data_IF_872604830231
#
_entry.id   IF_872604830231
#
_cell.length_a   1.000
_cell.length_b   1.000
_cell.length_c   1.000
_cell.angle_alpha   90.00
_cell.angle_beta   90.00
_cell.angle_gamma   90.00
#
_symmetry.space_group_name_H-M   'P 1'
#
loop_
_entity.id
_entity.type
_entity.pdbx_description
1 polymer ?
#
# COMPACT_ATOMS: atom_id res chain seq x y z
N UNK A 1 -15.46 6.38 10.15
CA UNK A 1 -15.25 5.10 10.71
C UNK A 1 -14.56 3.81 9.85
N UNK A 2 -13.37 3.31 10.25
CA UNK A 2 -12.40 2.76 9.45
C UNK A 2 -12.58 1.52 9.41
N UNK A 3 -12.81 0.36 7.52
CA UNK A 3 -13.08 -0.78 7.53
C UNK A 3 -14.19 -1.12 7.23
N UNK A 4 -15.32 -0.25 7.29
CA UNK A 4 -16.44 -0.33 6.91
C UNK A 4 -17.28 -1.68 7.79
N UNK A 5 -17.51 -2.71 7.44
CA UNK A 5 -18.21 -3.74 7.74
C UNK A 5 -16.69 -5.15 8.37
N UNK A 6 -16.22 -4.37 7.93
CA UNK A 6 -14.64 -5.61 8.52
C UNK A 6 -14.28 -5.84 9.55
N UNK A 7 -14.52 -4.60 10.30
CA UNK A 7 -14.28 -4.60 12.10
C UNK A 7 -15.16 -5.65 12.71
N UNK A 8 -16.29 -5.55 12.05
CA UNK A 8 -17.50 -6.12 12.68
C UNK A 8 -16.99 -7.96 12.01
N UNK A 9 -16.84 -8.26 10.75
CA UNK A 9 -16.20 -9.47 10.47
C UNK A 9 -15.24 -10.12 11.55
N UNK A 10 -14.44 -8.88 11.78
CA UNK A 10 -13.25 -9.89 12.77
C UNK A 10 -13.64 -9.79 14.13
N UNK A 11 -14.44 -8.81 14.25
CA UNK A 11 -14.94 -9.18 15.73
C UNK A 11 -15.39 -10.45 16.14
N UNK A 12 -16.89 -10.67 15.23
CA UNK A 12 -17.55 -11.52 15.09
C UNK A 12 -16.31 -12.93 15.68
N UNK A 13 -15.77 -13.34 14.89
CA UNK A 13 -14.67 -14.12 14.49
C UNK A 13 -14.06 -14.30 15.50
N UNK A 14 -13.05 -13.27 15.78
CA UNK A 14 -12.45 -13.48 16.56
C UNK A 14 -12.57 -13.88 18.48
N UNK A 15 -13.93 -13.01 18.49
CA UNK A 15 -14.70 -13.32 20.05
C UNK A 15 -15.33 -15.17 19.71
N UNK A 16 -15.48 -15.61 18.64
CA UNK A 16 -16.20 -17.18 18.74
C UNK A 16 -14.78 -17.71 18.83
N UNK A 17 -13.33 -17.32 18.23
CA UNK A 17 -12.69 -18.21 18.50
C UNK A 17 -12.04 -18.32 19.89
N UNK A 18 -11.68 -17.19 20.29
CA UNK A 18 -11.54 -17.32 21.94
C UNK A 18 -12.68 -18.10 22.97
N UNK A 19 -14.12 -17.91 22.62
CA UNK A 19 -15.41 -18.72 23.09
C UNK A 19 -14.75 -20.14 22.89
N UNK A 20 -14.30 -20.51 21.31
CA UNK A 20 -14.26 -22.11 21.05
C UNK A 20 -12.95 -22.38 22.08
N UNK A 21 -11.96 -21.99 21.99
CA UNK A 21 -10.88 -22.07 23.05
C UNK A 21 -11.15 -22.59 24.51
N UNK A 22 -12.17 -21.63 25.52
CA UNK A 22 -12.59 -21.99 26.20
C UNK A 22 -13.55 -22.95 26.72
N UNK A 23 -14.68 -23.42 26.27
CA UNK A 23 -15.02 -24.11 25.64
C UNK A 23 -14.59 -25.60 25.49
N UNK A 24 -13.06 -25.79 24.63
CA UNK A 24 -12.75 -26.41 24.31
C UNK A 24 -11.50 -27.23 25.66
N UNK A 25 -11.12 -25.78 25.98
CA UNK A 25 -10.34 -26.45 27.14
C UNK A 25 -9.08 -25.73 26.48
N UNK A 26 -8.66 -25.76 25.03
CA UNK A 26 -7.46 -25.36 24.67
C UNK A 26 -7.13 -23.95 24.32
N UNK A 27 -5.62 -23.86 24.01
CA UNK A 27 -4.81 -22.57 24.26
C UNK A 27 -5.68 -21.86 22.80
N UNK A 28 -6.60 -20.95 22.93
CA UNK A 28 -6.74 -19.53 22.09
C UNK A 28 -5.83 -19.14 21.17
N UNK A 29 -4.37 -19.57 21.47
CA UNK A 29 -3.27 -19.10 20.37
C UNK A 29 -2.96 -20.41 19.46
N UNK A 30 -3.35 -21.37 20.17
CA UNK A 30 -3.12 -22.58 19.45
C UNK A 30 -4.06 -22.93 18.55
N UNK A 31 -5.28 -23.04 19.03
CA UNK A 31 -6.39 -23.35 18.24
C UNK A 31 -6.68 -22.18 16.93
N UNK A 32 -6.26 -20.72 16.81
CA UNK A 32 -5.99 -20.22 15.91
C UNK A 32 -4.67 -20.83 14.86
N UNK A 33 -4.14 -21.00 15.31
CA UNK A 33 -2.15 -21.78 14.62
C UNK A 33 -3.05 -22.96 13.80
N UNK A 34 -3.44 -24.11 14.23
CA UNK A 34 -4.19 -25.00 13.76
C UNK A 34 -4.71 -24.67 12.73
N UNK A 35 -5.67 -23.79 12.34
CA UNK A 35 -6.52 -23.42 11.16
C UNK A 35 -6.09 -22.24 10.44
N UNK A 36 -4.74 -21.85 10.98
CA UNK A 36 -4.28 -20.76 9.72
C UNK A 36 -3.81 -21.35 8.29
N UNK A 37 -4.31 -20.35 7.33
CA UNK A 37 -3.87 -20.27 6.13
C UNK A 37 -2.34 -20.69 5.69
N UNK A 38 -2.28 -21.55 5.26
CA UNK A 38 -0.46 -21.54 5.32
C UNK A 38 -0.16 -21.93 3.52
N UNK A 39 -0.52 -21.79 2.80
CA UNK A 39 -0.88 -21.93 1.28
C UNK A 39 -1.31 -20.32 -0.06
N UNK A 40 -0.99 -19.91 -0.33
CA UNK A 40 -0.84 -18.86 -0.95
C UNK A 40 -0.76 -19.05 -2.28
N UNK A 41 -1.11 -18.09 -3.48
CA UNK A 41 -2.80 -17.73 -3.02
C UNK A 41 -3.76 -18.54 -2.47
N UNK A 42 -4.88 -18.22 -1.97
CA UNK A 42 -5.82 -19.17 -0.81
C UNK A 42 -6.96 -18.29 -1.30
N UNK A 43 -7.71 -19.33 -2.52
CA UNK A 43 -9.58 -19.30 -2.68
C UNK A 43 -10.22 -19.25 -1.76
N UNK A 44 -11.02 -18.82 -1.48
CA UNK A 44 -12.04 -18.04 -0.08
C UNK A 44 -13.37 -19.34 -0.31
N UNK A 45 -14.13 -19.40 0.36
CA UNK A 45 -15.66 -19.83 0.03
C UNK A 45 -16.47 -18.28 -0.37
N UNK A 46 -15.77 -17.42 -0.12
CA UNK A 46 -16.45 -15.90 -0.66
C UNK A 46 -15.67 -15.19 -1.82
N UNK A 47 -15.95 -16.35 -2.68
CA UNK A 47 -15.39 -15.44 -4.23
C UNK A 47 -13.93 -14.64 -4.22
N UNK A 48 -13.54 -14.48 -3.11
CA UNK A 48 -11.97 -13.37 -3.10
C UNK A 48 -11.09 -14.75 -2.73
N UNK A 49 -9.61 -14.28 -3.41
CA UNK A 49 -8.55 -14.93 -3.43
C UNK A 49 -7.56 -14.07 -2.52
N UNK A 50 -7.26 -14.53 -1.21
CA UNK A 50 -6.32 -14.12 -0.12
C UNK A 50 -4.74 -14.10 -1.12
N UNK A 51 -3.88 -12.66 -1.41
CA UNK A 51 -2.87 -12.77 -1.93
C UNK A 51 -1.26 -13.19 -1.21
N UNK A 52 -1.47 -13.21 -0.11
CA UNK A 52 0.11 -13.16 0.61
C UNK A 52 0.22 -13.63 1.79
N UNK A 53 0.82 -14.57 2.79
CA UNK A 53 1.08 -13.93 4.36
C UNK A 53 1.65 -15.25 4.64
N UNK A 54 2.11 -14.51 5.88
CA UNK A 54 2.76 -15.44 6.57
C UNK A 54 2.38 -15.33 8.19
N UNK A 55 0.77 -16.05 8.57
CA UNK A 55 0.52 -15.92 9.64
C UNK A 55 1.17 -16.23 11.14
N UNK A 56 1.42 -16.94 11.21
CA UNK A 56 2.64 -18.07 11.98
C UNK A 56 3.83 -16.92 12.55
N UNK A 57 4.52 -16.54 11.36
CA UNK A 57 5.42 -15.25 11.92
C UNK A 57 4.61 -14.11 12.53
N UNK A 58 3.49 -13.49 12.13
CA UNK A 58 2.95 -12.74 12.50
C UNK A 58 2.54 -12.74 14.26
N UNK A 59 2.39 -14.28 14.29
CA UNK A 59 1.78 -14.43 15.98
C UNK A 59 2.66 -14.60 16.85
N UNK A 60 4.35 -15.38 16.15
CA UNK A 60 5.43 -14.95 16.87
C UNK A 60 5.63 -14.20 17.03
N UNK A 61 5.77 -13.44 16.60
CA UNK A 61 6.41 -12.07 16.70
C UNK A 61 5.60 -11.06 17.93
N UNK A 62 3.52 -11.45 17.77
CA UNK A 62 3.17 -10.90 18.78
C UNK A 62 3.42 -11.46 20.05
N UNK A 63 3.48 -12.79 19.98
CA UNK A 63 4.40 -13.40 21.37
C UNK A 63 5.17 -12.82 21.97
N UNK A 64 6.43 -12.58 21.28
CA UNK A 64 7.41 -12.15 21.45
C UNK A 64 7.26 -10.85 21.96
N UNK A 65 6.50 -9.45 21.52
CA UNK A 65 6.92 -8.54 21.72
C UNK A 65 5.64 -8.07 22.90
N UNK A 66 4.67 -8.89 22.99
CA UNK A 66 3.70 -8.94 23.98
C UNK A 66 4.15 -9.57 25.59
N UNK A 67 5.73 -10.27 25.41
CA UNK A 67 6.05 -10.63 26.63
C UNK A 67 4.78 -11.66 27.23
N UNK A 68 4.70 -12.79 26.38
CA UNK A 68 3.20 -13.42 26.90
C UNK A 68 3.65 -14.59 28.08
N UNK A 69 4.99 -14.94 27.83
CA UNK A 69 5.67 -15.62 28.89
C UNK A 69 5.62 -14.96 30.35
N UNK A 70 5.98 -13.52 30.60
CA UNK A 70 5.42 -13.15 31.28
C UNK A 70 3.93 -12.45 32.02
N UNK A 71 3.07 -13.40 31.44
CA UNK A 71 1.65 -12.46 31.87
C UNK A 71 1.32 -13.05 33.23
N UNK A 72 1.70 -14.21 33.13
CA UNK A 72 1.39 -15.16 35.17
C UNK A 72 1.57 -14.42 35.92
N UNK A 73 3.07 -13.80 36.20
CA UNK A 73 3.52 -12.79 36.96
C UNK A 73 3.06 -11.38 37.45
N UNK A 74 2.22 -11.08 36.10
CA UNK A 74 1.83 -9.85 35.92
C UNK A 74 0.20 -9.32 36.34
N UNK A 75 -0.42 -11.10 36.16
CA UNK A 75 -1.87 -11.31 36.42
C UNK A 75 -1.81 -11.83 37.96
N UNK A 76 -0.60 -11.87 38.86
CA UNK A 76 -0.57 -12.59 40.20
C UNK A 76 0.11 -11.19 41.03
N UNK A 77 0.74 -10.02 40.52
CA UNK A 77 0.70 -8.96 41.07
C UNK A 77 -0.62 -7.79 40.56
N UNK A 78 -1.47 -8.05 39.81
CA UNK A 78 -2.44 -7.64 39.74
C UNK A 78 -4.01 -8.22 41.14
N UNK A 79 -3.89 -9.16 41.25
CA UNK A 79 -4.11 -9.85 42.03
C UNK A 79 -3.90 -9.27 43.46
N UNK A 80 -2.68 -9.85 43.98
CA UNK A 80 -2.33 -9.07 45.00
C UNK A 80 -2.58 -7.94 45.32
N UNK A 81 -2.97 -6.86 44.30
CA UNK A 81 -2.98 -5.42 44.94
C UNK A 81 -4.78 -4.93 44.58
N UNK A 82 -5.90 -6.74 44.56
CA UNK A 82 -7.48 -6.77 44.27
C UNK A 82 -7.59 -6.27 43.15
N UNK A 83 -7.02 -6.26 42.25
CA UNK A 83 -7.00 -5.78 40.38
C UNK A 83 -7.64 -7.60 39.91
N UNK A 84 -8.54 -7.36 38.44
CA UNK A 84 -8.63 -8.54 38.04
C UNK A 84 -7.56 -7.90 36.32
N UNK A 85 -6.80 -8.85 35.94
CA UNK A 85 -5.88 -8.63 34.82
C UNK A 85 -7.10 -9.46 33.51
N UNK A 86 -6.50 -9.21 32.11
CA UNK A 86 -6.74 -9.97 31.17
C UNK A 86 -5.90 -9.87 30.07
N UNK A 87 -5.51 -10.73 29.29
CA UNK A 87 -4.44 -10.54 27.89
C UNK A 87 -5.72 -11.04 26.53
N UNK A 88 -5.74 -9.88 25.83
CA UNK A 88 -6.94 -10.16 24.68
C UNK A 88 -5.82 -10.95 23.40
N UNK A 89 -5.87 -11.54 22.63
CA UNK A 89 -5.24 -11.38 21.49
C UNK A 89 -6.39 -11.70 20.20
N UNK A 90 -5.76 -11.04 19.43
CA UNK A 90 -6.39 -11.07 17.71
C UNK A 90 -5.64 -11.97 16.84
N UNK A 91 -5.83 -12.09 15.58
CA UNK A 91 -5.45 -12.39 14.32
C UNK A 91 -7.07 -11.69 13.17
N UNK A 92 -6.26 -10.79 12.35
CA UNK A 92 -6.94 -10.24 11.39
C UNK A 92 -6.59 -10.39 9.98
N UNK A 93 -7.29 -10.39 9.04
CA UNK A 93 -7.14 -10.21 7.75
C UNK A 93 -8.40 -9.10 7.43
N UNK A 94 -7.65 -8.51 6.47
CA UNK A 94 -8.27 -7.01 5.71
C UNK A 94 -8.64 -6.81 4.46
N UNK A 95 -9.34 -7.38 3.49
CA UNK A 95 -9.42 -6.54 2.21
C UNK A 95 -9.15 -4.96 2.39
N UNK A 96 -8.04 -4.91 1.84
CA UNK A 96 -8.09 -3.74 0.88
C UNK A 96 -7.81 -3.10 -0.41
N UNK A 97 -7.63 -1.94 -0.90
CA UNK A 97 -7.56 -1.99 -2.08
C UNK A 97 -8.94 -2.31 -2.93
N UNK A 98 -9.78 -2.04 -2.70
CA UNK A 98 -11.63 -1.99 -3.20
C UNK A 98 -11.79 -1.53 -4.53
N UNK A 99 -11.11 -2.69 -5.75
CA UNK A 99 -11.09 -1.95 -6.79
C UNK A 99 -11.29 -2.97 -8.06
N UNK A 100 -11.69 -4.40 -8.00
CA UNK A 100 -12.00 -4.85 -8.97
C UNK A 100 -12.92 -4.54 -9.79
N UNK A 101 -13.29 -3.96 -10.41
CA UNK A 101 -14.46 -3.44 -11.27
C UNK A 101 -15.65 -4.35 -11.58
N UNK A 102 -15.03 -5.27 -12.30
CA UNK A 102 -15.93 -6.74 -12.94
C UNK A 102 -16.53 -7.36 -11.62
N UNK A 103 -15.75 -7.43 -10.53
CA UNK A 103 -16.27 -7.89 -8.94
C UNK A 103 -17.16 -7.02 -8.04
N UNK A 104 -16.65 -6.15 -8.15
CA UNK A 104 -17.84 -5.05 -7.55
C UNK A 104 -18.96 -4.62 -8.16
N UNK A 105 -18.77 -4.74 -9.84
CA UNK A 105 -20.52 -4.75 -10.29
C UNK A 105 -21.24 -6.17 -9.70
N UNK A 106 -20.60 -7.12 -9.59
CA UNK A 106 -21.29 -8.50 -9.55
C UNK A 106 -22.09 -8.29 -8.10
N UNK A 107 -20.98 -7.35 -7.24
CA UNK A 107 -21.38 -7.58 -5.57
C UNK A 107 -22.29 -5.65 -5.50
N UNK A 108 -22.56 -4.95 -6.83
CA UNK A 108 -23.93 -4.09 -6.79
C UNK A 108 -23.71 -2.78 -6.82
N UNK A 109 -21.86 -2.71 -6.97
CA UNK A 109 -21.53 -1.06 -7.16
C UNK A 109 -22.05 -0.90 -8.41
N UNK A 110 -22.73 0.51 -8.75
CA UNK A 110 -22.74 1.41 -10.19
C UNK A 110 -21.41 1.62 -10.45
N UNK A 111 -20.61 2.03 -10.12
CA UNK A 111 -18.86 2.40 -10.71
C UNK A 111 -18.02 1.47 -10.54
N UNK A 112 -17.17 1.74 -11.94
CA UNK A 112 -15.82 1.01 -11.77
C UNK A 112 -14.80 1.64 -10.61
N UNK A 113 -14.23 0.57 -9.72
CA UNK A 113 -13.46 0.95 -8.78
C UNK A 113 -12.00 0.95 -8.72
N UNK A 114 -11.90 1.67 -10.49
CA UNK A 114 -10.50 1.82 -10.65
C UNK A 114 -10.09 3.23 -9.87
N UNK A 115 -8.38 3.71 -10.18
CA UNK A 115 -7.41 4.72 -10.28
C UNK A 115 -7.08 5.20 -10.96
N UNK A 116 -6.71 6.49 -10.85
CA UNK A 116 -5.85 7.22 -12.09
C UNK A 116 -4.99 8.06 -11.47
N UNK A 117 -4.01 8.41 -12.58
CA UNK A 117 -2.97 9.28 -12.27
C UNK A 117 -2.04 9.95 -13.76
N UNK A 118 -1.85 11.21 -13.69
CA UNK A 118 -1.34 12.14 -14.67
C UNK A 118 0.04 12.46 -14.06
N UNK A 119 1.30 11.77 -14.50
CA UNK A 119 2.60 12.64 -14.20
C UNK A 119 3.24 13.37 -15.31
N UNK A 120 3.34 14.38 -14.75
CA UNK A 120 3.76 15.38 -15.80
C UNK A 120 5.17 15.94 -15.55
N UNK A 121 6.40 16.04 -15.83
CA UNK A 121 7.63 16.43 -15.79
C UNK A 121 7.77 17.68 -16.55
N UNK A 122 8.26 18.44 -15.99
CA UNK A 122 8.42 19.85 -16.27
C UNK A 122 9.77 19.94 -16.71
N UNK A 123 10.21 20.88 -17.82
CA UNK A 123 11.45 21.06 -18.34
C UNK A 123 12.49 21.28 -17.34
N UNK A 124 12.43 21.65 -16.07
CA UNK A 124 13.53 21.63 -15.27
C UNK A 124 13.67 20.35 -14.61
N UNK A 125 12.82 19.10 -14.77
CA UNK A 125 13.05 17.78 -14.18
C UNK A 125 12.10 17.87 -13.00
N UNK A 126 11.56 18.79 -12.54
CA UNK A 126 10.66 18.47 -11.50
C UNK A 126 8.99 17.89 -12.17
N UNK A 127 8.39 17.12 -10.79
CA UNK A 127 7.49 16.48 -11.43
C UNK A 127 6.17 16.72 -10.84
N UNK A 128 5.13 17.03 -11.44
CA UNK A 128 3.80 17.16 -10.86
C UNK A 128 2.93 15.90 -11.31
N UNK A 129 2.21 15.56 -10.12
CA UNK A 129 1.38 14.25 -10.07
C UNK A 129 0.26 14.18 -9.87
N UNK A 130 -0.45 14.65 -10.56
CA UNK A 130 -2.18 14.43 -10.42
C UNK A 130 -2.78 13.22 -10.00
N UNK A 131 -3.28 13.18 -9.04
CA UNK A 131 -3.79 11.91 -8.12
C UNK A 131 -5.34 11.90 -7.67
N UNK A 132 -6.43 10.32 -8.20
CA UNK A 132 -7.93 10.67 -8.27
C UNK A 132 -7.61 10.11 -6.30
N UNK A 133 -7.05 9.59 -5.92
CA UNK A 133 -6.99 9.64 -4.40
C UNK A 133 -6.68 11.39 -3.77
N UNK A 134 -7.61 11.38 -2.35
CA UNK A 134 -7.05 12.50 -1.95
C UNK A 134 -6.84 12.47 -0.27
N UNK A 135 -6.01 13.31 -0.02
CA UNK A 135 -5.40 13.30 1.63
C UNK A 135 -6.76 13.60 2.53
N UNK A 136 -6.51 12.85 3.67
CA UNK A 136 -7.15 13.40 4.85
C UNK A 136 -6.66 13.76 5.80
N UNK A 137 -5.03 13.36 5.95
CA UNK A 137 -4.50 12.99 6.99
C UNK A 137 -3.03 12.24 7.12
N UNK A 138 -3.20 11.13 5.92
CA UNK A 138 -2.41 10.01 5.46
C UNK A 138 -1.17 10.10 4.84
N UNK A 139 -0.54 11.46 4.28
CA UNK A 139 0.65 11.56 3.52
C UNK A 139 0.63 11.05 2.81
N UNK A 140 -0.53 11.11 1.78
CA UNK A 140 0.03 10.94 0.16
C UNK A 140 0.80 12.12 -0.37
N UNK A 141 0.98 13.11 0.30
CA UNK A 141 2.08 14.23 -0.03
C UNK A 141 3.44 14.22 0.09
N UNK A 142 3.68 12.90 1.20
CA UNK A 142 4.84 12.12 1.66
C UNK A 142 4.93 10.75 1.24
N UNK A 143 4.19 10.10 1.04
CA UNK A 143 4.69 8.91 0.93
C UNK A 143 4.54 8.43 -0.58
N UNK A 144 3.68 9.25 -1.28
CA UNK A 144 3.76 8.99 -3.34
C UNK A 144 5.39 9.84 -3.93
N UNK A 145 5.57 10.87 -3.46
CA UNK A 145 7.02 11.40 -3.57
C UNK A 145 7.89 10.51 -3.40
N UNK A 146 8.02 9.75 -2.62
CA UNK A 146 8.61 8.51 -2.05
C UNK A 146 8.80 7.32 -2.66
N UNK A 147 7.79 7.04 -3.26
CA UNK A 147 7.66 5.93 -4.38
C UNK A 147 8.06 6.16 -6.18
N UNK A 148 8.05 7.60 -6.38
CA UNK A 148 8.26 8.16 -7.90
C UNK A 148 9.94 8.01 -7.53
N UNK A 149 10.18 9.08 -6.27
CA UNK A 149 11.73 9.29 -6.28
C UNK A 149 13.04 7.96 -5.98
N UNK A 150 11.89 6.85 -5.59
CA UNK A 150 12.84 5.72 -5.76
C UNK A 150 12.83 5.24 -6.79
N UNK A 151 12.10 5.13 -7.59
CA UNK A 151 11.92 4.77 -9.43
C UNK A 151 12.83 5.73 -10.43
N UNK A 152 13.08 6.71 -10.08
CA UNK A 152 13.65 7.49 -11.08
C UNK A 152 15.18 7.99 -10.36
N UNK A 153 14.78 8.16 -8.81
CA UNK A 153 16.50 8.79 -8.14
C UNK A 153 16.64 10.49 -8.32
N UNK A 154 15.56 11.29 -7.86
CA UNK A 154 15.81 12.44 -7.96
C UNK A 154 14.74 12.78 -6.75
N UNK A 155 15.30 14.10 -5.87
CA UNK A 155 14.96 14.27 -4.63
C UNK A 155 13.36 14.21 -4.21
N UNK A 156 12.78 13.69 -3.42
CA UNK A 156 11.28 13.56 -3.12
C UNK A 156 11.09 15.11 -3.40
N UNK A 157 11.53 16.55 -3.04
CA UNK A 157 11.41 17.80 -2.63
C UNK A 157 10.81 18.05 -4.01
N UNK A 158 11.30 17.71 -5.35
CA UNK A 158 10.99 17.75 -6.50
C UNK A 158 9.90 17.54 -7.41
N UNK A 159 8.93 17.10 -6.36
CA UNK A 159 7.73 16.01 -6.96
C UNK A 159 6.66 16.07 -6.07
N UNK A 160 5.85 16.89 -6.59
CA UNK A 160 4.50 17.39 -5.81
C UNK A 160 3.31 16.78 -6.50
N UNK A 161 2.58 16.79 -5.05
CA UNK A 161 1.25 16.04 -5.30
C UNK A 161 0.27 16.90 -5.65
N UNK A 162 -0.83 16.90 -6.58
CA UNK A 162 -2.24 17.56 -6.63
C UNK A 162 -3.28 16.91 -6.82
N UNK A 163 -3.96 16.87 -6.06
CA UNK A 163 -4.97 16.07 -5.48
C UNK A 163 -6.58 17.37 -5.10
N UNK A 164 -7.51 16.73 -5.32
CA UNK A 164 -8.65 17.05 -4.70
C UNK A 164 -9.67 18.27 -5.77
N UNK A 165 -8.44 18.77 -6.55
CA UNK A 165 -9.56 19.78 -7.82
C UNK A 165 -9.70 18.72 -8.84
N UNK A 166 -10.65 18.72 -8.85
CA UNK A 166 -11.41 17.75 -10.38
C UNK A 166 -11.34 18.33 -11.33
N UNK A 167 -10.95 20.01 -11.63
CA UNK A 167 -10.73 20.71 -12.63
C UNK A 167 -9.13 20.05 -13.54
N UNK A 168 -8.07 19.98 -12.23
CA UNK A 168 -6.98 19.46 -12.73
C UNK A 168 -6.63 18.02 -12.77
N UNK A 169 -7.19 17.65 -11.89
CA UNK A 169 -6.97 15.53 -12.23
C UNK A 169 -7.93 14.92 -12.74
N UNK A 170 -7.17 13.79 -13.04
CA UNK A 170 -7.86 12.71 -13.45
C UNK A 170 -9.43 12.34 -12.81
N UNK A 171 -10.19 11.65 -13.07
CA UNK A 171 -11.33 10.95 -12.81
C UNK A 171 -10.83 9.40 -11.65
N UNK A 172 -10.83 9.70 -10.60
CA UNK A 172 -10.74 8.37 -9.09
C UNK A 172 -11.65 8.59 -8.23
N UNK A 173 -11.38 7.15 -7.85
CA UNK A 173 -12.41 7.32 -6.82
C UNK A 173 -12.27 7.43 -5.27
N UNK A 174 -11.27 7.90 -5.35
CA UNK A 174 -10.94 8.95 -4.31
C UNK A 174 -10.46 8.10 -2.79
N UNK A 175 -10.10 8.37 -1.62
CA UNK A 175 -9.63 7.48 -0.52
C UNK A 175 -10.42 7.35 0.21
N UNK A 176 -10.98 5.72 0.32
CA UNK A 176 -11.68 5.08 0.99
C UNK A 176 -10.80 3.33 1.22
N UNK A 177 -11.48 2.63 2.63
CA UNK A 177 -11.39 1.33 1.88
C UNK A 177 -9.89 1.04 1.90
N UNK A 178 -8.95 1.76 2.95
CA UNK A 178 -7.23 1.67 2.51
C UNK A 178 -6.63 1.29 0.90
N UNK A 179 -7.34 2.12 0.01
CA UNK A 179 -7.36 2.06 -1.12
C UNK A 179 -6.22 2.88 -2.29
N UNK A 180 -6.03 4.18 -1.80
CA UNK A 180 -4.59 4.95 -2.08
C UNK A 180 -3.69 4.35 -2.64
N UNK A 181 -2.80 4.02 -2.06
CA UNK A 181 -1.64 3.26 -2.28
C UNK A 181 -1.66 1.90 -3.38
N UNK A 182 -2.83 0.95 -3.20
CA UNK A 182 -2.39 -0.41 -3.68
C UNK A 182 -3.41 0.17 -5.25
N UNK A 183 -4.12 0.98 -5.25
CA UNK A 183 -4.96 1.27 -6.74
C UNK A 183 -4.23 3.22 -6.90
N UNK A 184 -4.72 3.92 -6.38
CA UNK A 184 -3.85 5.12 -7.45
C UNK A 184 -2.73 5.29 -7.28
N UNK A 185 -1.44 4.64 -5.84
CA UNK A 185 -0.54 4.51 -6.46
C UNK A 185 0.06 3.66 -7.31
N UNK A 186 -0.71 2.31 -7.64
CA UNK A 186 0.11 1.53 -8.43
C UNK A 186 -0.63 2.38 -10.54
N UNK A 187 -1.68 3.12 -10.56
CA UNK A 187 -1.76 4.12 -11.76
C UNK A 187 -0.61 5.15 -11.45
N UNK A 188 -0.30 5.41 -10.54
CA UNK A 188 0.63 6.66 -10.23
C UNK A 188 2.16 5.96 -10.86
N UNK A 189 2.39 4.41 -10.37
CA UNK A 189 3.67 3.70 -10.91
C UNK A 189 3.62 3.30 -12.47
N UNK A 190 2.23 3.15 -12.65
CA UNK A 190 2.38 2.57 -14.70
C UNK A 190 2.78 3.87 -14.94
N UNK A 191 2.03 4.92 -14.77
CA UNK A 191 2.14 6.53 -15.21
C UNK A 191 3.98 6.94 -15.53
N UNK A 192 4.32 6.82 -14.24
CA UNK A 192 5.90 6.86 -13.73
C UNK A 192 6.64 5.46 -15.05
N UNK A 193 6.16 4.75 -15.16
CA UNK A 193 6.85 3.53 -15.95
C UNK A 193 6.65 3.86 -17.33
N UNK A 194 5.75 4.56 -17.45
CA UNK A 194 5.34 5.17 -19.45
C UNK A 194 6.35 6.23 -19.45
N UNK A 195 6.15 7.26 -18.74
CA UNK A 195 6.99 8.51 -18.67
C UNK A 195 8.94 8.25 -18.55
N UNK A 196 9.27 7.24 -18.02
CA UNK A 196 10.69 6.67 -17.88
C UNK A 196 10.72 5.79 -19.76
N UNK A 197 10.00 4.99 -19.51
CA UNK A 197 9.58 4.61 -21.12
C UNK A 197 10.10 5.76 -22.25
N UNK A 198 9.19 6.65 -22.40
CA UNK A 198 9.62 8.01 -23.43
C UNK A 198 10.98 8.63 -22.64
N UNK A 199 11.37 9.10 -21.50
CA UNK A 199 12.82 9.49 -21.18
C UNK A 199 13.59 8.82 -21.69
N UNK A 200 13.74 7.65 -21.71
CA UNK A 200 14.61 6.35 -22.39
C UNK A 200 15.15 6.62 -23.38
N UNK A 201 13.97 6.78 -24.76
CA UNK A 201 14.36 6.84 -26.08
C UNK A 201 14.82 8.64 -26.19
N UNK A 202 14.83 9.12 -25.14
CA UNK A 202 15.07 10.79 -25.60
C UNK A 202 16.33 10.23 -24.96
N UNK A 203 16.99 10.00 -23.86
CA UNK A 203 18.17 9.66 -23.58
C UNK A 203 19.18 8.80 -24.15
N UNK A 204 18.30 7.67 -25.16
CA UNK A 204 18.92 7.00 -26.77
C UNK A 204 19.92 7.57 -27.64
N UNK A 205 18.59 8.62 -28.07
CA UNK A 205 19.02 9.68 -29.15
C UNK A 205 19.93 10.53 -28.80
N UNK A 206 20.15 11.01 -27.05
CA UNK A 206 21.01 12.31 -26.56
C UNK A 206 22.27 11.47 -26.49
N UNK A 207 22.09 10.10 -26.38
CA UNK A 207 23.24 9.31 -26.09
C UNK A 207 24.14 8.45 -27.46
N UNK A 208 23.57 8.47 -28.79
CA UNK A 208 23.61 7.76 -29.48
C UNK A 208 23.69 6.24 -29.88
N UNK A 209 22.64 6.20 -28.87
CA UNK A 209 22.77 4.49 -28.47
C UNK A 209 20.88 3.57 -28.22
N UNK A 210 20.91 2.66 -28.12
CA UNK A 210 19.91 1.88 -28.37
C UNK A 210 19.18 2.30 -27.38
N UNK A 211 17.71 3.11 -27.32
CA UNK A 211 16.88 2.23 -26.28
C UNK A 211 16.60 1.16 -25.32
N UNK A 212 16.88 -0.08 -25.87
CA UNK A 212 17.05 -1.13 -24.90
C UNK A 212 18.51 -1.27 -23.58
N UNK A 213 19.60 -0.23 -24.53
CA UNK A 213 20.65 -0.76 -23.41
C UNK A 213 20.59 0.95 -22.65
N UNK A 214 19.81 1.38 -22.31
CA UNK A 214 19.35 2.97 -21.64
C UNK A 214 19.21 2.53 -20.03
N UNK A 215 19.48 1.98 -19.13
CA UNK A 215 19.70 2.29 -17.87
C UNK A 215 19.27 3.51 -16.93
N UNK A 216 17.87 3.78 -16.12
CA UNK A 216 18.06 5.23 -15.31
C UNK A 216 18.52 4.33 -14.01
N UNK A 217 19.35 4.91 -13.24
CA UNK A 217 19.63 4.87 -11.85
C UNK A 217 19.77 6.62 -11.41
N UNK A 218 19.48 6.70 -10.19
CA UNK A 218 19.61 7.92 -8.93
C UNK A 218 19.48 8.55 -10.21
N UNK A 219 18.91 9.54 -10.68
CA UNK A 219 18.59 10.29 -12.13
C UNK A 219 19.63 10.41 -12.76
N UNK A 220 20.22 9.38 -13.30
CA UNK A 220 20.87 9.54 -14.44
C UNK A 220 20.59 7.93 -15.45
N UNK A 221 20.72 8.71 -16.88
CA UNK A 221 20.54 7.93 -17.96
C UNK A 221 22.16 7.53 -18.24
N UNK A 222 22.18 6.07 -18.49
CA UNK A 222 23.52 5.42 -18.81
C UNK A 222 23.57 4.63 -19.70
N UNK A 223 24.04 4.60 -20.60
CA UNK A 223 24.38 2.92 -21.78
C UNK A 223 24.80 1.90 -20.99
N UNK A 224 24.23 0.95 -21.09
CA UNK A 224 24.84 -0.17 -20.32
C UNK A 224 26.07 -1.05 -20.92
N UNK A 225 27.29 -1.12 -19.60
CA UNK A 225 28.34 -1.38 -20.24
C UNK A 225 29.56 -0.24 -20.65
N UNK A 226 29.08 0.68 -20.45
CA UNK A 226 29.85 1.79 -20.81
C UNK A 226 29.69 3.31 -19.84
N UNK A 227 30.57 3.92 -19.94
CA UNK A 227 30.46 5.50 -19.04
C UNK A 227 29.88 6.35 -19.71
N UNK A 228 29.06 6.14 -20.59
CA UNK A 228 28.48 7.49 -21.68
C UNK A 228 27.12 7.60 -20.42
N UNK A 229 26.47 8.73 -20.13
CA UNK A 229 25.31 9.03 -19.87
C UNK A 229 25.07 10.35 -19.41
N UNK A 230 23.63 10.86 -19.40
CA UNK A 230 23.15 12.05 -19.48
C UNK A 230 21.62 12.07 -18.54
N UNK A 231 22.18 13.56 -17.58
CA UNK A 231 21.08 13.77 -16.46
C UNK A 231 19.71 13.70 -16.75
N UNK A 232 19.07 13.66 -15.83
CA UNK A 232 17.63 13.63 -15.44
C UNK A 232 17.40 15.50 -16.08
N UNK A 233 17.79 16.11 -15.49
CA UNK A 233 17.59 17.32 -15.93
C UNK A 233 17.71 17.24 -17.54
N UNK A 234 18.82 16.92 -18.15
CA UNK A 234 18.97 17.10 -19.31
C UNK A 234 17.80 16.37 -20.35
N UNK A 235 18.00 15.25 -20.34
CA UNK A 235 16.42 14.81 -20.95
C UNK A 235 15.41 15.21 -20.52
N UNK A 236 15.24 15.75 -19.64
CA UNK A 236 14.11 16.13 -19.65
C UNK A 236 13.77 17.54 -19.89
N UNK A 237 14.33 18.74 -20.02
CA UNK A 237 14.76 19.34 -20.66
C UNK A 237 14.65 19.31 -21.98
N UNK A 238 15.44 18.17 -23.13
CA UNK A 238 15.30 17.57 -24.39
C UNK A 238 14.03 17.26 -24.80
N UNK A 239 13.16 16.64 -23.56
CA UNK A 239 11.78 16.09 -24.09
C UNK A 239 10.58 17.81 -24.76
N UNK A 240 11.55 18.40 -24.25
CA UNK A 240 10.37 20.36 -24.64
C UNK A 240 11.39 20.93 -25.87
N UNK A 241 12.45 20.39 -26.22
CA UNK A 241 13.43 21.07 -27.59
C UNK A 241 13.16 20.38 -28.66
N UNK A 242 12.17 19.90 -29.20
CA UNK A 242 11.34 19.25 -30.33
C UNK A 242 12.53 18.78 -31.79
N UNK A 243 12.93 20.07 -32.17
CA UNK A 243 13.66 19.48 -32.91
C UNK A 243 15.43 18.98 -32.60
N UNK A 244 15.49 18.39 -31.49
CA UNK A 244 16.87 17.96 -30.80
C UNK A 244 16.33 16.70 -30.75
N UNK A 245 14.96 15.87 -31.34
CA UNK A 245 15.09 14.19 -31.45
C UNK A 245 14.10 14.01 -32.48
N UNK A 246 13.97 12.40 -32.88
CA UNK A 246 13.09 12.52 -34.09
C UNK A 246 11.71 12.46 -33.54
N UNK A 247 10.80 13.55 -34.04
CA UNK A 247 9.80 13.90 -33.59
C UNK A 247 8.34 13.35 -34.30
N UNK A 248 9.23 12.29 -35.12
CA UNK A 248 7.70 11.54 -35.91
C UNK A 248 7.81 10.28 -35.17
N UNK A 249 8.76 9.97 -34.39
CA UNK A 249 8.53 8.78 -33.34
C UNK A 249 8.57 9.19 -31.89
N UNK A 250 8.43 10.05 -31.11
CA UNK A 250 8.15 10.85 -30.06
C UNK A 250 7.64 12.11 -30.41
N UNK A 251 6.89 11.82 -29.53
CA UNK A 251 5.75 13.65 -29.34
C UNK A 251 6.82 14.20 -28.18
N UNK A 252 6.55 15.57 -28.46
CA UNK A 252 7.28 16.91 -27.28
C UNK A 252 6.43 16.61 -26.20
N UNK A 253 7.01 17.05 -25.09
CA UNK A 253 7.09 17.50 -23.73
C UNK A 253 6.96 15.54 -22.95
N UNK A 254 6.70 15.09 -21.78
CA UNK A 254 7.01 14.55 -20.87
C UNK A 254 6.05 14.52 -19.60
N UNK A 255 4.56 13.76 -20.20
CA UNK A 255 3.70 13.65 -19.45
C UNK A 255 2.59 12.62 -19.89
N UNK A 256 2.39 11.76 -18.75
CA UNK A 256 1.77 10.57 -19.21
C UNK A 256 0.79 10.27 -18.33
N UNK A 257 -0.56 9.70 -18.00
CA UNK A 257 -1.61 9.53 -17.73
C UNK A 257 -1.29 7.63 -17.96
N UNK A 258 -1.86 7.14 -16.30
CA UNK A 258 -2.30 5.77 -16.45
C UNK A 258 -3.66 5.70 -15.80
N UNK A 259 -4.69 4.59 -15.80
CA UNK A 259 -5.72 4.04 -15.18
C UNK A 259 -5.42 3.03 -14.83
N UNK A 260 -5.84 2.11 -13.51
CA UNK A 260 -5.31 1.05 -12.79
C UNK A 260 -6.71 0.41 -11.86
N UNK A 261 -7.05 -0.32 -12.67
CA UNK A 261 -8.24 -1.09 -12.23
C UNK A 261 -7.83 -3.03 -11.77
N UNK A 262 -7.26 -3.04 -10.84
CA UNK A 262 -6.76 -4.12 -9.96
C UNK A 262 -7.56 -5.66 -10.41
N UNK A 263 -6.49 -6.21 -10.65
CA UNK A 263 -7.70 -7.72 -10.83
C UNK A 263 -8.06 -8.47 -9.22
N UNK A 264 -7.49 -8.07 -8.31
CA UNK A 264 -8.21 -8.47 -6.82
C UNK A 264 -7.84 -7.08 -5.81
N UNK A 265 -8.15 -7.55 -4.40
CA UNK A 265 -8.03 -6.75 -3.81
C UNK A 265 -6.34 -7.18 -2.82
N UNK A 266 -5.74 -6.64 -2.09
CA UNK A 266 -4.36 -6.81 -1.49
C UNK A 266 -5.26 -7.16 0.21
N UNK A 267 -4.71 -8.12 0.74
CA UNK A 267 -4.89 -8.75 2.21
C UNK A 267 -3.95 -8.05 2.96
N UNK A 268 -3.46 -7.43 3.91
CA UNK A 268 -2.95 -7.26 4.71
C UNK A 268 -3.66 -7.99 5.64
N UNK A 269 -2.79 -8.44 6.58
CA UNK A 269 -2.63 -9.22 7.94
C UNK A 269 -2.04 -8.57 9.16
N UNK A 270 -2.57 -9.21 10.08
CA UNK A 270 -1.83 -8.76 11.19
C UNK A 270 -2.53 -9.17 12.68
N UNK A 271 -1.55 -9.39 13.81
CA UNK A 271 -2.31 -9.84 15.01
C UNK A 271 -2.10 -8.81 16.09
N UNK A 272 -2.94 -8.65 17.03
CA UNK A 272 -2.48 -7.60 18.15
C UNK A 272 -2.73 -8.37 19.43
N UNK A 273 -2.24 -8.24 20.68
CA UNK A 273 -2.11 -8.47 22.11
C UNK A 273 -2.75 -6.84 22.65
N UNK A 274 -3.47 -7.12 23.65
CA UNK A 274 -4.34 -6.28 24.35
C UNK A 274 -4.09 -6.69 25.75
N UNK A 275 -3.32 -5.85 26.58
CA UNK A 275 -3.24 -6.37 28.56
C UNK A 275 -4.61 -5.01 29.10
N UNK A 276 -5.15 -5.88 29.91
CA UNK A 276 -5.89 -4.92 30.65
C UNK A 276 -5.93 -5.35 32.09
N UNK A 277 -6.35 -4.46 32.95
CA UNK A 277 -6.43 -3.89 34.36
C UNK A 277 -7.62 -3.70 34.96
N UNK A 278 -8.60 -4.51 35.57
CA UNK A 278 -9.83 -4.02 35.75
C UNK A 278 -10.19 -3.87 37.40
N UNK A 279 -10.43 -3.12 38.01
CA UNK A 279 -10.98 -2.46 39.01
C UNK A 279 -12.70 -3.07 39.35
N UNK A 280 -12.25 -4.36 39.97
CA UNK A 280 -14.06 -4.89 40.29
C UNK A 280 -14.95 -4.30 41.20
N UNK A 281 -14.36 -3.07 41.78
CA UNK A 281 -15.79 -2.64 42.37
C UNK A 281 -16.27 -1.34 41.56
N UNK A 282 -15.31 -0.78 40.61
CA UNK A 282 -15.51 0.60 40.05
C UNK A 282 -15.64 0.01 38.49
N UNK A 283 -15.30 -0.77 38.01
CA UNK A 283 -15.37 -1.76 36.87
C UNK A 283 -14.64 -0.68 35.70
N UNK A 284 -13.58 0.07 36.45
CA UNK A 284 -12.72 1.17 35.62
C UNK A 284 -11.77 0.25 35.01
N UNK A 285 -11.25 0.38 33.61
CA UNK A 285 -10.29 -0.42 33.07
C UNK A 285 -9.20 0.27 32.56
N UNK A 286 -8.32 -0.16 32.72
CA UNK A 286 -6.61 0.65 32.52
C UNK A 286 -5.98 -0.13 31.01
N UNK A 287 -5.41 0.19 30.00
CA UNK A 287 -4.80 -0.34 29.14
C UNK A 287 -3.50 -0.05 29.80
N UNK A 288 -2.71 -1.70 29.70
CA UNK A 288 -1.14 -1.21 30.22
C UNK A 288 -0.12 -1.64 29.34
#
# INVERSE_FOLDING_TARGET
YRGAGRPEATYQLERVIDKAARELGVDPIALRRQNYITEFPYATPVAVEYDTGDYNATMDKLIEIADMAGFEARLAESKARGKLRGLGVNSYIEACGIAPSNLVGQLGARAGLYDAATVRVNATGSISVMVGAHSHGQGHETSFPQVISEMIGIPEDQIDIVHGDTSKIPFGMGTYGSRSLAVCGSAMVRAVEKVINKAKKIAAHLLEASDADIELKDGQFTVAGTDKSVAWGDVTLAAYVPHNYPLEDIEPGLEETAFYDPANFTYPAGAYACEVEVDPETGKVRIE
#
